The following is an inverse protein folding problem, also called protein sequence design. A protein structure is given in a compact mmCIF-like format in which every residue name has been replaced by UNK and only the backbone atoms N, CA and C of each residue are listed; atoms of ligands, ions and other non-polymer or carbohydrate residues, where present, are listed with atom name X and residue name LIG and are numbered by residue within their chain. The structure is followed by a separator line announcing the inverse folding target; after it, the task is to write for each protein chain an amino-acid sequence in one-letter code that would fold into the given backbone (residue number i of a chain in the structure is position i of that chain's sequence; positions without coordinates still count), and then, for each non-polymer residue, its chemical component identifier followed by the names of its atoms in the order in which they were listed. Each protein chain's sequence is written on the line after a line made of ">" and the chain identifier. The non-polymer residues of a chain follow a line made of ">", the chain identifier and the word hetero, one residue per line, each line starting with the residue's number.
data_IF_992208830126
#
_entry.id   IF_992208830126
#
_cell.length_a   1.000
_cell.length_b   1.000
_cell.length_c   1.000
_cell.angle_alpha   90.00
_cell.angle_beta   90.00
_cell.angle_gamma   90.00
#
_symmetry.space_group_name_H-M   'P 1'
#
loop_
_entity.id
_entity.type
_entity.pdbx_description
1 polymer ?
#
# COMPACT_ATOMS: atom_id res chain seq x y z
N UNK A 1 -8.02 -19.94 -8.35
CA UNK A 1 -9.12 -19.10 -8.78
C UNK A 1 -9.27 -19.90 -10.16
N UNK A 2 -10.43 -19.70 -11.01
CA UNK A 2 -10.10 -20.68 -12.57
C UNK A 2 -11.08 -19.23 -12.86
N UNK A 3 -11.17 -19.72 -14.70
CA UNK A 3 -12.56 -18.76 -14.96
C UNK A 3 -13.00 -19.58 -16.16
N UNK A 4 -14.03 -19.41 -16.82
CA UNK A 4 -14.60 -20.25 -17.80
C UNK A 4 -15.41 -18.97 -18.69
N UNK A 5 -15.26 -19.36 -19.73
CA UNK A 5 -16.18 -18.29 -20.58
C UNK A 5 -18.29 -18.46 -19.89
N UNK A 6 -18.38 -19.97 -20.18
CA UNK A 6 -19.99 -20.57 -19.66
C UNK A 6 -19.98 -19.68 -18.41
N UNK A 7 -19.09 -20.13 -17.17
CA UNK A 7 -19.35 -20.47 -15.78
C UNK A 7 -18.68 -19.28 -15.49
N UNK A 8 -18.37 -18.27 -15.69
CA UNK A 8 -17.44 -16.73 -15.60
C UNK A 8 -16.29 -17.13 -14.28
N UNK A 9 -16.44 -16.46 -13.15
CA UNK A 9 -15.09 -16.15 -12.34
C UNK A 9 -15.60 -17.35 -11.10
N UNK A 10 -14.89 -18.76 -11.26
CA UNK A 10 -14.75 -19.62 -10.21
C UNK A 10 -14.23 -19.62 -8.94
N UNK A 11 -14.05 -18.54 -7.86
CA UNK A 11 -13.76 -17.94 -6.83
C UNK A 11 -13.19 -19.18 -6.05
N UNK A 12 -13.97 -20.30 -5.79
CA UNK A 12 -14.02 -21.28 -4.99
C UNK A 12 -14.07 -22.63 -5.73
N UNK A 13 -13.56 -23.72 -5.33
CA UNK A 13 -13.74 -25.02 -5.75
C UNK A 13 -15.07 -25.73 -5.66
N UNK A 14 -16.20 -25.67 -6.52
CA UNK A 14 -17.58 -26.55 -6.45
C UNK A 14 -17.53 -27.44 -7.50
N UNK A 15 -18.76 -27.89 -7.72
CA UNK A 15 -19.41 -29.03 -8.73
C UNK A 15 -19.45 -28.01 -9.67
N UNK A 16 -19.60 -28.28 -10.80
CA UNK A 16 -20.05 -27.54 -12.40
C UNK A 16 -20.35 -28.24 -12.77
N UNK A 17 -21.16 -28.03 -13.99
CA UNK A 17 -21.79 -28.95 -15.53
C UNK A 17 -21.34 -28.05 -16.48
N UNK A 18 -20.46 -28.83 -17.62
CA UNK A 18 -19.99 -28.28 -18.35
C UNK A 18 -20.19 -29.43 -19.63
N UNK A 19 -20.84 -28.70 -20.72
CA UNK A 19 -21.80 -29.69 -21.89
C UNK A 19 -22.50 -30.48 -21.33
N UNK A 20 -23.03 -30.43 -19.96
CA UNK A 20 -24.16 -31.48 -19.86
C UNK A 20 -23.81 -32.33 -18.93
N UNK A 21 -22.43 -32.72 -18.66
CA UNK A 21 -22.10 -33.36 -17.99
C UNK A 21 -21.25 -32.97 -16.58
N UNK A 22 -22.02 -33.61 -15.49
CA UNK A 22 -21.17 -32.68 -14.21
C UNK A 22 -20.18 -33.22 -13.84
N UNK A 23 -19.09 -32.24 -13.29
CA UNK A 23 -17.76 -32.41 -12.57
C UNK A 23 -17.31 -32.39 -10.88
N UNK A 24 -17.20 -32.98 -10.66
CA UNK A 24 -17.01 -32.44 -9.40
C UNK A 24 -15.80 -31.35 -8.90
N UNK A 25 -16.02 -31.06 -7.41
CA UNK A 25 -15.23 -29.83 -7.16
C UNK A 25 -13.41 -30.33 -7.29
N UNK A 26 -13.22 -31.97 -6.94
CA UNK A 26 -12.29 -32.23 -6.88
C UNK A 26 -11.42 -31.90 -8.17
N UNK A 27 -11.99 -31.98 -9.70
CA UNK A 27 -11.57 -31.38 -10.33
C UNK A 27 -10.24 -29.97 -10.12
N UNK A 28 -10.59 -29.25 -9.84
CA UNK A 28 -9.57 -27.93 -9.17
C UNK A 28 -8.53 -28.88 -8.88
N UNK A 29 -8.17 -29.67 -7.93
CA UNK A 29 -7.16 -30.29 -7.13
C UNK A 29 -6.38 -31.10 -7.79
N UNK A 30 -7.09 -32.11 -8.51
CA UNK A 30 -6.45 -32.81 -9.20
C UNK A 30 -6.01 -33.10 -10.92
N UNK A 31 -7.02 -32.64 -11.57
CA UNK A 31 -6.51 -32.19 -12.70
C UNK A 31 -5.52 -31.26 -12.84
N UNK A 32 -5.02 -31.48 -14.05
CA UNK A 32 -3.34 -30.68 -14.67
C UNK A 32 -4.33 -29.18 -15.06
N UNK A 33 -3.52 -27.99 -15.37
CA UNK A 33 -3.98 -27.27 -16.42
C UNK A 33 -4.53 -27.60 -17.53
N UNK A 34 -3.63 -28.21 -18.43
CA UNK A 34 -4.14 -28.89 -19.71
C UNK A 34 -5.68 -29.56 -19.56
N UNK A 35 -5.63 -30.50 -18.70
CA UNK A 35 -6.98 -31.35 -18.96
C UNK A 35 -8.46 -29.99 -18.22
N UNK A 36 -7.69 -29.18 -17.30
CA UNK A 36 -8.95 -28.31 -17.47
C UNK A 36 -8.97 -27.08 -18.13
N UNK A 37 -8.26 -26.81 -18.97
CA UNK A 37 -8.11 -26.09 -20.22
C UNK A 37 -9.03 -26.77 -21.35
N UNK A 38 -9.22 -28.05 -21.63
CA UNK A 38 -9.97 -29.03 -22.50
C UNK A 38 -11.55 -29.04 -22.40
N UNK A 39 -11.79 -28.01 -20.58
CA UNK A 39 -13.10 -28.13 -20.64
C UNK A 39 -13.32 -26.34 -20.75
N UNK A 40 -12.85 -25.81 -21.54
CA UNK A 40 -12.72 -24.39 -21.22
C UNK A 40 -12.43 -23.58 -19.76
N UNK A 41 -12.13 -24.18 -19.11
CA UNK A 41 -11.46 -23.74 -17.79
C UNK A 41 -9.64 -23.46 -17.64
N UNK A 42 -9.44 -22.47 -17.30
CA UNK A 42 -8.34 -21.53 -17.36
C UNK A 42 -7.67 -21.18 -15.98
N UNK A 43 -6.77 -20.81 -15.36
CA UNK A 43 -6.23 -20.51 -14.64
C UNK A 43 -6.43 -18.57 -14.31
N UNK A 44 -7.02 -18.64 -13.36
CA UNK A 44 -7.03 -16.61 -12.81
C UNK A 44 -5.45 -16.49 -12.45
N UNK A 45 -5.32 -15.02 -12.88
CA UNK A 45 -4.09 -14.17 -12.23
C UNK A 45 -5.18 -13.07 -12.15
N UNK A 46 -4.90 -12.73 -11.18
CA UNK A 46 -5.15 -11.10 -10.84
C UNK A 46 -4.19 -9.90 -10.64
N UNK A 47 -4.35 -8.87 -11.57
CA UNK A 47 -3.42 -7.81 -11.32
C UNK A 47 -4.15 -6.79 -10.41
N UNK A 48 -3.99 -6.07 -9.68
CA UNK A 48 -4.63 -5.13 -8.88
C UNK A 48 -3.64 -3.89 -9.27
N UNK A 49 -3.89 -2.76 -9.46
CA UNK A 49 -3.30 -1.64 -9.13
C UNK A 49 -3.13 -1.10 -8.13
N UNK A 50 -1.86 -0.36 -7.82
CA UNK A 50 -1.40 -0.17 -6.44
C UNK A 50 -2.52 1.25 -6.26
N UNK A 51 -3.43 0.97 -5.35
CA UNK A 51 -4.75 2.13 -4.37
C UNK A 51 -3.64 3.03 -3.75
N UNK A 52 -3.05 3.11 -3.37
CA UNK A 52 -2.10 4.41 -3.05
C UNK A 52 -2.18 5.35 -4.22
N UNK A 53 -2.04 5.10 -5.35
CA UNK A 53 -2.21 6.05 -6.55
C UNK A 53 -3.08 6.33 -7.56
N UNK A 54 -4.07 5.22 -7.47
CA UNK A 54 -4.84 4.33 -8.49
C UNK A 54 -6.44 4.41 -7.81
N UNK A 55 -7.04 5.03 -8.83
CA UNK A 55 -8.32 4.60 -7.81
C UNK A 55 -8.92 3.15 -9.06
N UNK A 56 -9.41 1.94 -8.68
CA UNK A 56 -9.73 1.10 -9.18
C UNK A 56 -11.17 1.19 -10.02
N UNK A 57 -11.35 0.93 -11.21
CA UNK A 57 -12.28 0.89 -12.05
C UNK A 57 -13.01 0.26 -12.87
N UNK A 58 -13.17 -0.46 -13.62
CA UNK A 58 -13.77 -1.67 -14.19
C UNK A 58 -13.02 -2.79 -14.34
N UNK A 59 -13.45 -4.12 -14.00
CA UNK A 59 -12.90 -5.45 -14.52
C UNK A 59 -12.56 -5.55 -15.86
N UNK A 60 -11.90 -5.73 -16.58
CA UNK A 60 -11.78 -6.70 -17.48
C UNK A 60 -10.87 -8.37 -17.62
N UNK A 61 -11.60 -8.78 -18.52
CA UNK A 61 -11.17 -10.24 -18.22
C UNK A 61 -10.32 -10.27 -19.71
N UNK A 62 -8.93 -10.84 -19.78
CA UNK A 62 -8.26 -11.26 -20.93
C UNK A 62 -7.50 -12.66 -20.98
N UNK A 63 -7.30 -12.88 -21.91
CA UNK A 63 -6.83 -14.49 -22.26
C UNK A 63 -5.11 -14.29 -22.27
N UNK A 64 -4.44 -14.70 -21.64
CA UNK A 64 -2.40 -14.30 -21.73
C UNK A 64 -1.68 -15.65 -21.58
N UNK A 65 -1.37 -16.16 -22.66
CA UNK A 65 -0.26 -17.74 -22.69
C UNK A 65 -1.57 -18.94 -21.77
N UNK A 66 -2.77 -19.07 -21.61
CA UNK A 66 -3.30 -19.92 -21.29
C UNK A 66 -3.80 -19.35 -20.11
N UNK A 67 -3.98 -18.24 -19.64
CA UNK A 67 -4.43 -17.45 -18.01
C UNK A 67 -5.04 -17.03 -18.37
N UNK A 68 -6.40 -16.62 -17.53
CA UNK A 68 -7.47 -15.79 -17.42
C UNK A 68 -6.74 -14.38 -16.66
N UNK A 69 -6.43 -13.36 -17.53
CA UNK A 69 -5.82 -12.37 -16.34
C UNK A 69 -7.26 -11.10 -16.16
N UNK A 70 -7.09 -11.26 -14.91
CA UNK A 70 -8.49 -10.12 -14.28
C UNK A 70 -7.46 -8.57 -14.33
N UNK A 71 -7.78 -8.07 -14.57
CA UNK A 71 -7.28 -6.24 -14.82
C UNK A 71 -8.32 -5.59 -14.35
N UNK A 72 -7.85 -4.10 -14.00
CA UNK A 72 -8.80 -3.09 -13.65
C UNK A 72 -8.51 -2.19 -14.41
N UNK A 73 -9.56 -1.07 -14.59
CA UNK A 73 -9.10 0.06 -15.25
C UNK A 73 -8.68 1.01 -14.30
N UNK A 74 -8.11 1.90 -14.53
CA UNK A 74 -7.03 2.78 -13.45
C UNK A 74 -7.03 3.96 -13.86
N UNK A 75 -7.37 5.27 -12.84
CA UNK A 75 -7.25 6.36 -13.17
C UNK A 75 -6.74 6.95 -11.93
N UNK A 76 -5.73 7.96 -12.33
CA UNK A 76 -4.89 8.76 -11.31
C UNK A 76 -5.84 9.16 -10.09
N UNK A 77 -5.30 8.76 -9.00
CA UNK A 77 -5.53 9.93 -7.87
C UNK A 77 -5.49 11.23 -7.80
N UNK A 78 -5.92 12.28 -7.35
CA UNK A 78 -5.89 13.70 -7.73
C UNK A 78 -4.09 13.90 -6.75
N UNK A 79 -3.41 14.54 -7.14
CA UNK A 79 -1.91 15.28 -6.85
C UNK A 79 -2.19 15.65 -5.49
N UNK A 80 -2.96 16.92 -5.85
CA UNK A 80 -3.16 17.46 -4.61
C UNK A 80 -3.76 16.97 -3.21
N UNK A 81 -4.78 16.15 -3.51
CA UNK A 81 -5.18 14.99 -2.27
C UNK A 81 -3.97 14.37 -2.03
N UNK A 82 -3.24 13.56 -2.98
CA UNK A 82 -2.07 12.64 -1.84
C UNK A 82 -1.09 13.58 -1.53
N UNK A 83 -0.73 14.59 -2.00
CA UNK A 83 0.34 15.75 -1.07
C UNK A 83 -0.32 16.33 0.32
N UNK A 84 -1.06 16.27 0.31
CA UNK A 84 -2.30 16.82 1.50
C UNK A 84 -2.27 15.32 2.16
N UNK A 85 -2.51 14.44 1.77
CA UNK A 85 -2.74 12.89 2.87
C UNK A 85 -0.76 12.72 3.23
N UNK A 86 -0.07 13.09 2.48
CA UNK A 86 1.46 12.68 2.70
C UNK A 86 1.53 13.78 3.62
N UNK A 87 1.76 15.22 3.52
CA UNK A 87 1.84 16.46 4.81
C UNK A 87 1.09 15.89 5.53
N UNK A 88 -0.17 15.50 6.08
CA UNK A 88 -0.81 14.82 6.91
C UNK A 88 -0.22 13.48 8.07
N UNK A 89 0.13 12.44 7.31
CA UNK A 89 1.15 11.98 7.28
C UNK A 89 2.69 11.81 7.75
N UNK A 90 3.06 13.20 7.31
CA UNK A 90 4.07 13.63 7.69
C UNK A 90 4.96 14.36 9.29
N UNK A 91 3.62 15.23 9.50
CA UNK A 91 2.64 15.60 10.91
C UNK A 91 2.59 14.54 11.90
N UNK A 92 1.77 13.52 11.35
CA UNK A 92 1.32 12.24 12.45
C UNK A 92 2.98 11.79 12.74
N UNK A 93 3.48 11.61 12.13
CA UNK A 93 5.13 11.17 12.59
C UNK A 93 5.81 11.78 13.05
N UNK A 94 5.82 13.23 13.12
CA UNK A 94 6.61 13.95 13.97
C UNK A 94 6.11 14.41 15.24
N UNK A 95 4.16 14.49 15.21
CA UNK A 95 3.74 15.01 16.66
C UNK A 95 3.82 13.36 17.62
N UNK A 96 3.98 12.39 17.01
CA UNK A 96 3.96 10.13 17.58
C UNK A 96 5.36 10.93 18.22
N UNK A 97 6.24 11.15 17.23
CA UNK A 97 7.80 11.48 18.31
C UNK A 97 8.07 11.72 18.91
N UNK A 98 7.53 13.27 18.88
CA UNK A 98 7.69 14.40 19.71
C UNK A 98 6.94 14.01 21.20
N UNK A 99 5.85 13.54 20.82
CA UNK A 99 4.81 12.98 21.85
C UNK A 99 5.56 12.26 23.00
N UNK A 100 6.68 11.18 23.18
CA UNK A 100 7.90 10.83 24.10
C UNK A 100 8.24 11.60 25.16
N UNK A 101 8.58 12.16 24.49
CA UNK A 101 9.54 13.69 24.75
C UNK A 101 8.65 14.96 25.81
N UNK A 102 7.15 15.31 25.53
CA UNK A 102 6.79 16.29 26.17
C UNK A 102 6.50 15.93 28.05
N UNK A 103 6.33 14.56 28.49
CA UNK A 103 6.34 14.95 29.84
C UNK A 103 7.72 15.47 30.15
N UNK A 104 9.01 15.73 29.64
CA UNK A 104 10.22 16.23 30.02
C UNK A 104 9.75 18.07 30.04
N UNK A 105 9.39 18.14 28.87
CA UNK A 105 8.75 19.90 28.49
C UNK A 105 7.52 20.25 29.79
N UNK A 106 7.05 19.08 30.26
CA UNK A 106 5.65 19.70 31.01
C UNK A 106 6.78 19.68 32.54
N UNK A 107 7.59 18.84 32.94
CA UNK A 107 8.51 18.68 33.94
C UNK A 107 9.25 20.26 33.75
N UNK A 108 9.82 20.60 33.25
CA UNK A 108 10.71 22.01 32.94
C UNK A 108 9.66 23.01 33.31
N UNK A 109 8.67 22.65 32.57
CA UNK A 109 7.49 24.23 32.79
C UNK A 109 7.20 24.08 34.18
N UNK A 110 7.08 23.48 34.76
CA UNK A 110 6.39 23.11 36.27
C UNK A 110 7.53 23.37 36.91
N UNK A 111 8.40 23.97 36.96
CA UNK A 111 9.86 24.49 37.70
C UNK A 111 10.79 22.71 38.09
N UNK A 112 10.39 21.63 37.53
CA UNK A 112 11.37 20.64 38.01
C UNK A 112 12.48 20.76 37.31
N UNK A 113 13.33 19.41 36.78
CA UNK A 113 14.90 19.71 35.95
C UNK A 113 14.46 19.89 34.26
N UNK A 114 15.24 20.81 34.35
CA UNK A 114 15.14 21.05 32.60
C UNK A 114 16.03 20.00 31.81
N UNK A 115 14.73 20.07 30.56
CA UNK A 115 15.13 19.23 29.32
C UNK A 115 16.48 18.88 29.48
N UNK A 116 17.23 17.44 28.62
CA UNK A 116 18.41 17.75 28.36
C UNK A 116 18.67 18.25 27.21
N UNK A 117 20.43 18.63 26.97
CA UNK A 117 20.41 19.64 25.40
C UNK A 117 20.26 18.59 24.34
N UNK A 118 20.89 17.42 24.67
CA UNK A 118 20.41 16.37 23.26
C UNK A 118 18.85 15.95 23.10
N UNK A 119 18.08 16.37 24.47
CA UNK A 119 16.88 15.86 24.06
C UNK A 119 16.19 16.67 23.21
N UNK A 120 16.23 18.60 23.45
CA UNK A 120 15.78 19.53 23.37
C UNK A 120 16.69 19.80 21.56
N UNK A 121 17.62 19.63 21.60
CA UNK A 121 18.30 19.60 20.25
C UNK A 121 17.57 18.40 18.93
N UNK A 122 17.29 17.13 19.48
CA UNK A 122 16.46 16.10 18.67
C UNK A 122 15.10 16.84 18.90
N UNK A 123 14.31 17.04 19.45
CA UNK A 123 13.19 17.76 19.26
C UNK A 123 12.92 18.76 18.33
N UNK A 124 14.06 19.77 18.53
CA UNK A 124 14.10 20.44 17.61
C UNK A 124 14.60 20.24 16.07
N UNK A 125 15.16 19.06 15.78
CA UNK A 125 15.45 18.57 14.17
C UNK A 125 14.66 17.65 13.61
N UNK A 126 13.62 17.12 14.52
CA UNK A 126 12.26 16.74 14.15
C UNK A 126 11.44 17.25 13.67
N UNK A 127 11.20 18.93 13.95
CA UNK A 127 10.12 19.93 13.87
C UNK A 127 11.19 20.37 12.58
N UNK A 128 12.44 20.47 12.61
CA UNK A 128 12.97 21.22 11.27
C UNK A 128 12.23 20.08 9.75
N UNK A 129 12.42 18.66 10.33
CA UNK A 129 12.93 17.56 8.93
C UNK A 129 11.16 18.05 9.09
N UNK A 130 10.04 17.48 9.70
CA UNK A 130 8.82 17.70 9.32
C UNK A 130 8.36 19.01 8.28
N UNK A 131 9.39 20.11 8.48
CA UNK A 131 8.98 21.85 8.00
C UNK A 131 10.15 21.00 6.31
N UNK A 132 10.60 20.62 6.54
CA UNK A 132 11.56 20.25 5.28
C UNK A 132 10.54 19.48 4.27
N UNK A 133 10.65 18.44 5.10
CA UNK A 133 9.18 17.03 4.22
C UNK A 133 8.23 18.06 3.80
N UNK A 134 7.63 18.79 4.50
CA UNK A 134 6.57 19.44 3.78
C UNK A 134 6.21 20.51 2.47
N UNK A 135 7.41 21.03 2.64
CA UNK A 135 8.30 21.73 1.49
C UNK A 135 8.83 21.29 0.51
N UNK A 136 9.55 20.03 0.51
CA UNK A 136 9.86 18.73 -0.23
C UNK A 136 8.12 18.48 -0.78
N UNK A 137 7.44 17.81 -0.15
CA UNK A 137 5.96 17.47 -0.80
C UNK A 137 5.22 18.04 -1.43
N UNK A 138 5.08 19.86 -1.50
CA UNK A 138 4.56 20.41 -2.02
C UNK A 138 5.03 21.13 -3.50
N UNK A 139 6.90 20.78 -3.29
CA UNK A 139 7.49 20.71 -4.70
C UNK A 139 7.38 19.54 -5.69
N UNK A 140 6.34 18.23 -5.23
CA UNK A 140 6.69 17.44 -6.28
C UNK A 140 5.40 18.03 -7.46
N UNK A 141 5.64 17.67 -8.62
CA UNK A 141 4.71 18.28 -10.05
C UNK A 141 3.75 17.18 -10.63
N UNK A 142 3.63 16.36 -10.18
CA UNK A 142 3.55 14.61 -10.98
C UNK A 142 3.13 13.36 -9.93
N UNK A 143 2.29 12.21 -10.31
CA UNK A 143 2.10 11.20 -9.99
C UNK A 143 3.62 10.22 -9.42
N UNK A 144 4.56 10.86 -10.45
CA UNK A 144 5.41 9.47 -10.63
C UNK A 144 6.54 10.38 -10.12
N UNK A 145 6.57 12.01 -9.55
CA UNK A 145 7.54 12.28 -8.57
C UNK A 145 7.19 12.32 -7.20
N UNK A 146 5.26 11.61 -6.75
CA UNK A 146 5.48 11.44 -5.53
C UNK A 146 5.19 9.97 -4.88
N UNK A 147 5.67 9.00 -6.33
CA UNK A 147 5.58 7.95 -6.18
C UNK A 147 7.00 7.89 -5.89
N UNK A 148 8.01 8.17 -6.73
CA UNK A 148 9.57 8.08 -5.90
C UNK A 148 9.84 8.90 -5.05
N UNK A 149 8.97 9.95 -4.76
CA UNK A 149 9.05 10.39 -3.38
C UNK A 149 8.92 9.20 -1.87
N UNK A 150 8.05 8.90 -2.70
CA UNK A 150 7.11 7.67 -0.85
C UNK A 150 8.04 6.54 -1.13
N UNK A 151 8.83 6.12 -2.36
CA UNK A 151 9.35 4.88 -2.32
C UNK A 151 11.14 5.24 -1.83
N UNK A 152 11.47 6.14 -2.11
CA UNK A 152 12.52 7.11 -1.52
C UNK A 152 12.82 6.92 0.48
N UNK A 153 11.54 6.51 0.82
CA UNK A 153 11.04 6.89 2.43
C UNK A 153 11.94 8.01 2.80
N UNK A 154 12.12 8.36 3.96
CA UNK A 154 12.60 9.57 4.57
C UNK A 154 13.14 9.03 5.77
N UNK A 155 14.69 9.31 6.42
CA UNK A 155 14.94 9.05 8.00
C UNK A 155 14.56 10.11 8.98
N UNK A 156 14.30 9.83 9.59
CA UNK A 156 13.67 10.78 10.97
C UNK A 156 15.15 10.90 11.59
N UNK A 157 15.50 11.59 12.76
CA UNK A 157 16.34 12.12 13.92
C UNK A 157 16.26 10.53 14.65
N UNK A 158 16.95 10.36 15.17
CA UNK A 158 17.34 9.15 16.02
C UNK A 158 17.02 10.10 17.36
N UNK A 159 16.16 9.47 18.22
CA UNK A 159 16.24 9.93 19.49
C UNK A 159 17.87 9.82 20.14
N UNK A 160 17.86 10.55 21.58
CA UNK A 160 19.42 10.24 22.26
C UNK A 160 19.45 9.18 22.45
N UNK A 161 18.49 7.96 22.84
CA UNK A 161 18.90 7.11 23.56
C UNK A 161 18.65 5.87 22.74
N UNK A 162 18.87 5.93 21.39
CA UNK A 162 19.09 5.18 20.32
C UNK A 162 20.22 4.45 20.34
N UNK A 163 20.67 3.15 20.65
CA UNK A 163 21.69 2.56 20.37
C UNK A 163 21.95 1.50 18.76
N UNK A 164 22.60 2.10 17.88
CA UNK A 164 23.02 1.38 16.76
C UNK A 164 23.28 0.06 17.29
N UNK A 165 22.98 -1.30 17.19
CA UNK A 165 23.46 -2.21 17.41
C UNK A 165 24.03 -3.31 16.20
#
# INVERSE_FOLDING_TARGET
>A
MWHSDTLGVIRTPKEITVDGVPHPRQIFRKWSKAELAELGITPVRVVTPDQRYHNTGAETLTLVDGETVISYATTDRDVDQLKTSMKAKVKSIASSTLAQSDWMTHRESDGGTAMPLDWNTYRSDVRAMSNTKEVEIDALADLDAIKAYDEAGGDWPNDPDYVEE
#
